data_IF_732170710927
#
_entry.id   IF_732170710927
#
_cell.length_a   1.000
_cell.length_b   1.000
_cell.length_c   1.000
_cell.angle_alpha   90.00
_cell.angle_beta   90.00
_cell.angle_gamma   90.00
#
_symmetry.space_group_name_H-M   'P 1'
#
loop_
_entity.id
_entity.type
_entity.pdbx_description
1 polymer ?
#
# COMPACT_ATOMS: atom_id res chain seq x y z
N UNK A 1 39.37 41.42 -3.66
CA UNK A 1 38.64 40.40 -3.44
C UNK A 1 37.67 41.09 -4.06
N UNK A 2 37.02 40.47 -5.13
CA UNK A 2 36.10 40.65 -6.21
C UNK A 2 34.82 39.90 -5.17
N UNK A 3 33.19 40.55 -4.93
CA UNK A 3 32.84 40.03 -4.66
C UNK A 3 31.51 39.70 -5.77
N UNK A 4 31.92 38.38 -5.91
CA UNK A 4 30.90 38.05 -7.27
C UNK A 4 29.58 38.47 -7.07
N UNK A 5 29.59 39.02 -8.77
CA UNK A 5 28.03 39.81 -8.47
C UNK A 5 27.30 38.62 -8.99
N UNK A 6 26.39 38.56 -8.26
CA UNK A 6 25.60 37.73 -8.17
C UNK A 6 24.37 37.85 -8.69
N UNK A 7 24.21 37.32 -10.29
CA UNK A 7 22.72 37.58 -11.04
C UNK A 7 21.57 38.02 -10.38
N UNK A 8 20.49 38.73 -10.49
CA UNK A 8 19.48 38.91 -10.09
C UNK A 8 18.70 37.71 -9.99
N UNK A 9 18.59 37.01 -11.26
CA UNK A 9 18.12 35.52 -11.52
C UNK A 9 18.61 34.72 -10.90
N UNK A 10 19.64 34.28 -9.88
CA UNK A 10 20.46 33.72 -8.93
C UNK A 10 19.62 33.52 -7.66
N UNK A 11 19.43 34.62 -7.44
CA UNK A 11 18.31 35.45 -5.44
C UNK A 11 17.33 35.03 -6.30
N UNK A 12 16.69 35.04 -7.28
CA UNK A 12 15.26 34.57 -7.46
C UNK A 12 15.25 33.05 -7.46
N UNK A 13 15.91 32.67 -8.06
CA UNK A 13 16.12 31.06 -8.13
C UNK A 13 15.92 30.20 -6.71
N UNK A 14 16.96 30.92 -6.03
CA UNK A 14 17.18 30.30 -4.57
C UNK A 14 15.89 30.88 -3.82
N UNK A 15 15.82 32.24 -3.65
CA UNK A 15 13.65 32.51 -3.10
C UNK A 15 13.17 31.37 -3.71
N UNK A 16 12.93 30.84 -4.84
CA UNK A 16 12.07 29.83 -5.69
C UNK A 16 12.34 28.21 -4.85
N UNK A 17 13.25 27.95 -4.82
CA UNK A 17 13.80 27.18 -4.36
C UNK A 17 13.33 26.58 -2.84
N UNK A 18 13.73 27.89 -1.66
CA UNK A 18 12.91 27.69 -0.46
C UNK A 18 11.41 27.46 -0.61
N UNK A 19 10.50 28.50 -1.41
CA UNK A 19 9.14 28.40 -1.71
C UNK A 19 8.83 26.95 -2.32
N UNK A 20 9.40 25.95 -2.69
CA UNK A 20 9.36 24.88 -3.94
C UNK A 20 9.41 23.87 -2.02
N UNK A 21 10.44 24.34 -1.53
CA UNK A 21 10.58 23.22 -0.16
C UNK A 21 9.77 23.44 0.55
N UNK A 22 9.12 24.78 1.19
CA UNK A 22 8.09 24.83 1.80
C UNK A 22 6.81 24.40 1.41
N UNK A 23 6.54 24.21 -0.15
CA UNK A 23 5.24 23.90 -0.63
C UNK A 23 5.25 22.32 -0.06
N UNK A 24 6.73 21.49 -0.66
CA UNK A 24 6.71 20.04 0.20
C UNK A 24 6.63 19.88 1.31
N UNK A 25 7.14 20.55 2.20
CA UNK A 25 7.16 20.54 4.13
C UNK A 25 5.28 20.57 4.49
N UNK A 26 4.72 21.75 3.77
CA UNK A 26 3.42 22.18 3.75
C UNK A 26 2.90 20.98 3.70
N UNK A 27 3.07 20.70 2.58
CA UNK A 27 1.99 19.62 1.81
C UNK A 27 1.96 18.28 2.57
N UNK A 28 2.96 17.43 3.31
CA UNK A 28 3.51 15.91 4.12
C UNK A 28 3.50 16.10 5.69
N UNK A 29 4.06 17.10 6.07
CA UNK A 29 4.22 17.25 7.44
C UNK A 29 3.03 17.45 8.10
N UNK A 30 2.31 16.76 9.13
CA UNK A 30 1.72 16.79 10.27
C UNK A 30 1.58 18.64 11.07
N UNK A 31 0.25 18.76 11.38
CA UNK A 31 -0.12 20.04 11.67
C UNK A 31 0.77 21.44 10.53
N UNK A 32 1.12 21.19 10.15
CA UNK A 32 1.64 22.18 9.13
C UNK A 32 0.73 23.12 8.54
N UNK A 33 0.60 24.05 8.17
CA UNK A 33 -0.63 25.08 7.60
C UNK A 33 -0.24 25.09 6.30
N UNK A 34 -0.84 24.17 5.32
CA UNK A 34 -0.23 24.12 3.94
C UNK A 34 -1.15 25.01 3.26
N UNK A 35 -2.12 25.29 3.27
CA UNK A 35 -3.09 26.66 2.62
C UNK A 35 -2.44 27.95 2.77
N UNK A 36 -1.98 28.27 3.72
CA UNK A 36 -1.70 29.96 4.35
C UNK A 36 -0.08 29.35 3.45
N UNK A 37 0.52 28.24 3.46
CA UNK A 37 1.94 28.11 2.82
C UNK A 37 1.63 28.73 1.19
N UNK A 38 0.85 27.69 0.73
CA UNK A 38 0.66 27.78 -0.54
C UNK A 38 0.02 28.70 -1.11
N UNK A 39 -0.52 29.97 -0.21
CA UNK A 39 -1.10 30.83 -0.29
C UNK A 39 0.36 32.22 -0.49
N UNK A 40 0.66 31.78 0.12
CA UNK A 40 2.37 32.82 0.41
C UNK A 40 3.28 32.02 -0.89
N UNK A 41 2.94 31.20 -1.58
CA UNK A 41 4.00 30.78 -2.38
C UNK A 41 3.57 31.02 -4.12
N UNK A 42 1.64 30.85 -4.07
CA UNK A 42 1.53 30.90 -5.51
C UNK A 42 1.53 32.91 -5.38
N UNK A 43 1.08 33.97 -4.46
CA UNK A 43 1.31 34.92 -4.42
C UNK A 43 3.09 35.79 -4.78
N UNK A 44 3.50 34.92 -4.12
CA UNK A 44 5.11 35.24 -4.12
C UNK A 44 5.66 35.08 -5.99
N UNK A 45 5.11 33.83 -6.32
CA UNK A 45 5.34 33.50 -7.60
C UNK A 45 4.50 34.61 -8.78
N UNK A 46 3.40 34.79 -8.77
CA UNK A 46 2.53 35.61 -9.05
C UNK A 46 3.03 37.22 -9.49
N UNK A 47 3.78 37.43 -7.99
CA UNK A 47 4.45 38.61 -7.88
C UNK A 47 5.87 38.71 -8.95
N UNK A 48 6.19 37.95 -8.57
CA UNK A 48 7.79 37.86 -9.23
C UNK A 48 7.60 38.11 -11.19
N UNK A 49 6.35 36.84 -11.09
CA UNK A 49 6.45 37.12 -12.75
C UNK A 49 5.84 38.21 -13.42
N UNK A 50 4.53 38.56 -12.75
CA UNK A 50 3.97 40.35 -13.38
C UNK A 50 4.50 41.37 -12.91
N UNK A 51 5.65 41.36 -11.92
CA UNK A 51 6.26 42.71 -11.78
C UNK A 51 7.30 43.01 -12.42
N UNK A 52 8.15 44.30 -12.25
CA UNK A 52 8.95 45.16 -13.42
C UNK A 52 10.15 44.62 -12.39
N UNK A 53 11.62 44.39 -13.00
CA UNK A 53 12.80 44.25 -12.61
C UNK A 53 13.31 44.81 -11.63
N UNK A 54 12.74 46.39 -11.41
CA UNK A 54 13.39 47.11 -10.31
C UNK A 54 12.43 46.85 -8.91
N UNK A 55 11.30 46.32 -9.80
CA UNK A 55 9.97 46.11 -8.33
C UNK A 55 10.47 44.72 -7.31
N UNK A 56 11.12 43.62 -8.54
CA UNK A 56 11.42 42.17 -7.35
C UNK A 56 12.73 42.97 -6.69
N UNK A 57 13.82 43.36 -7.76
CA UNK A 57 15.09 43.82 -6.96
C UNK A 57 14.93 44.45 -5.59
N UNK A 58 13.61 45.63 -5.32
CA UNK A 58 13.73 46.45 -4.07
C UNK A 58 12.84 45.24 -3.38
N UNK A 59 11.99 44.52 -3.96
CA UNK A 59 10.86 43.56 -2.70
C UNK A 59 11.85 42.37 -2.67
N UNK A 60 12.71 41.81 -3.05
CA UNK A 60 13.53 40.33 -3.31
C UNK A 60 13.87 40.25 -1.65
N UNK A 61 14.93 41.14 -1.14
CA UNK A 61 15.57 40.53 0.28
C UNK A 61 14.58 40.66 1.42
N UNK A 62 13.19 41.07 1.67
CA UNK A 62 12.33 40.98 2.50
C UNK A 62 11.55 39.76 1.99
N UNK A 63 11.24 39.13 0.96
CA UNK A 63 10.60 38.24 0.90
C UNK A 63 11.85 36.73 1.36
N UNK A 64 12.91 37.05 0.93
CA UNK A 64 13.86 36.39 1.52
C UNK A 64 14.23 35.66 2.47
N UNK A 65 14.22 36.99 3.20
CA UNK A 65 14.44 37.30 4.98
C UNK A 65 12.87 36.15 5.32
N UNK A 66 11.41 36.43 4.77
CA UNK A 66 10.14 35.34 4.86
C UNK A 66 10.22 34.09 4.89
N UNK A 67 10.83 33.73 3.45
CA UNK A 67 11.02 31.93 3.00
C UNK A 67 12.05 31.52 3.76
N UNK A 68 13.31 32.03 4.06
CA UNK A 68 14.57 31.50 4.46
C UNK A 68 13.98 31.84 6.39
N UNK A 69 13.26 32.14 6.69
CA UNK A 69 12.73 32.02 8.51
C UNK A 69 11.84 31.00 8.19
N UNK A 70 10.80 30.75 7.46
CA UNK A 70 9.93 30.16 7.50
C UNK A 70 10.51 28.43 7.25
N UNK A 71 11.52 28.62 6.11
CA UNK A 71 11.98 27.14 5.59
C UNK A 71 12.87 26.46 6.42
N UNK A 72 13.73 27.23 7.65
CA UNK A 72 14.90 27.20 8.50
C UNK A 72 14.26 26.45 9.64
N UNK A 73 12.70 26.60 10.03
CA UNK A 73 11.90 26.02 11.35
C UNK A 73 11.57 24.45 10.92
N UNK A 74 11.77 24.06 9.13
CA UNK A 74 11.49 22.83 8.39
C UNK A 74 12.97 21.84 8.47
N UNK A 75 13.83 23.06 8.17
CA UNK A 75 15.32 22.01 7.94
C UNK A 75 15.85 22.31 9.18
N UNK A 76 15.25 22.70 10.30
CA UNK A 76 16.19 22.39 11.55
C UNK A 76 15.84 21.04 12.24
N UNK A 77 13.92 20.81 12.02
CA UNK A 77 13.51 19.60 12.40
C UNK A 77 13.70 18.06 11.49
N UNK A 78 13.76 18.87 10.23
CA UNK A 78 14.32 17.78 8.73
C UNK A 78 15.50 18.16 8.16
N UNK A 79 16.71 17.93 8.76
CA UNK A 79 17.75 18.49 8.40
C UNK A 79 18.05 17.62 6.68
N UNK A 80 18.15 18.37 5.16
CA UNK A 80 18.98 18.23 4.00
C UNK A 80 19.91 17.48 4.32
N UNK A 81 19.73 16.00 3.36
CA UNK A 81 20.59 15.28 2.97
C UNK A 81 21.41 16.35 1.82
N UNK A 82 20.72 16.45 0.87
CA UNK A 82 21.20 16.96 -0.54
C UNK A 82 20.92 18.42 -0.46
N UNK A 83 21.69 19.09 -1.62
CA UNK A 83 21.67 20.92 -1.74
C UNK A 83 19.81 21.32 -2.57
N UNK A 84 19.39 21.83 -1.90
CA UNK A 84 17.93 22.50 -1.73
C UNK A 84 17.55 22.33 -3.30
N UNK A 85 18.52 23.46 -3.72
CA UNK A 85 18.27 23.45 -5.21
C UNK A 85 17.81 22.39 -6.13
N UNK A 86 18.45 21.01 -5.95
CA UNK A 86 18.62 19.50 -6.36
C UNK A 86 16.89 19.39 -5.64
N UNK A 87 16.45 19.60 -4.57
CA UNK A 87 14.97 18.75 -4.09
C UNK A 87 14.28 19.75 -5.05
N UNK A 88 14.24 21.01 -4.94
CA UNK A 88 13.21 21.94 -5.58
C UNK A 88 12.89 20.98 -6.80
N UNK A 89 14.30 21.07 -7.88
CA UNK A 89 14.29 20.99 -9.36
C UNK A 89 13.46 19.38 -9.46
N UNK A 90 14.05 18.38 -8.96
CA UNK A 90 13.25 16.81 -8.73
C UNK A 90 11.90 17.19 -8.11
N UNK A 91 11.34 17.93 -7.46
CA UNK A 91 10.04 17.53 -6.94
C UNK A 91 9.03 18.35 -7.69
N UNK A 92 9.44 19.65 -8.65
CA UNK A 92 8.95 20.16 -9.97
C UNK A 92 9.07 19.14 -11.02
N UNK A 93 10.26 18.44 -11.15
CA UNK A 93 9.78 17.45 -12.47
C UNK A 93 8.32 16.39 -12.85
N UNK A 94 8.03 16.33 -11.33
CA UNK A 94 6.96 15.41 -10.87
C UNK A 94 5.70 16.15 -11.70
N UNK A 95 5.55 17.13 -11.75
CA UNK A 95 4.50 18.09 -12.30
C UNK A 95 4.46 18.01 -13.58
N UNK A 96 5.84 18.07 -14.16
CA UNK A 96 5.90 18.43 -15.38
C UNK A 96 5.91 17.30 -16.46
N UNK A 97 6.16 15.77 -15.59
CA UNK A 97 5.57 14.89 -16.42
C UNK A 97 4.43 14.74 -16.46
N UNK A 98 3.55 15.11 -15.71
CA UNK A 98 2.26 14.89 -15.69
C UNK A 98 1.65 14.10 -14.56
N UNK A 99 2.46 14.25 -13.30
CA UNK A 99 1.91 13.27 -12.54
C UNK A 99 1.19 13.69 -11.44
N UNK A 100 0.10 13.42 -11.23
CA UNK A 100 -0.86 13.99 -9.94
C UNK A 100 -0.45 13.82 -8.39
N UNK A 101 0.93 14.27 -8.37
CA UNK A 101 1.81 14.16 -7.06
C UNK A 101 0.54 14.13 -6.18
N UNK A 102 -0.25 15.15 -6.04
CA UNK A 102 -1.13 15.38 -4.89
C UNK A 102 -1.92 14.64 -4.88
N UNK A 103 -2.65 13.64 -5.42
CA UNK A 103 -3.75 12.91 -5.67
C UNK A 103 -3.04 10.88 -4.99
N UNK A 104 -1.38 11.15 -5.79
CA UNK A 104 -0.93 9.45 -5.52
C UNK A 104 0.28 10.00 -4.36
N UNK A 105 0.96 11.17 -4.16
CA UNK A 105 1.74 11.07 -2.58
C UNK A 105 2.92 10.83 -3.15
N UNK A 106 3.90 11.08 -2.36
CA UNK A 106 5.68 10.78 -2.33
C UNK A 106 5.96 9.13 -2.09
N UNK A 107 6.38 8.90 -3.07
CA UNK A 107 7.45 7.96 -2.00
C UNK A 107 8.23 7.76 -1.05
N UNK A 108 8.15 7.58 0.26
CA UNK A 108 9.08 7.13 1.20
C UNK A 108 10.38 7.72 0.67
N UNK A 109 10.96 6.54 0.36
CA UNK A 109 12.57 6.37 -0.41
C UNK A 109 12.65 7.68 -1.16
N UNK A 110 11.92 8.16 -1.96
CA UNK A 110 12.35 9.37 -2.76
C UNK A 110 12.64 10.48 -1.48
N UNK A 111 11.78 10.97 -0.91
CA UNK A 111 12.11 11.75 0.63
C UNK A 111 13.01 11.80 1.58
N UNK A 112 13.32 10.57 2.07
CA UNK A 112 14.61 9.54 2.79
C UNK A 112 15.55 10.05 1.98
N UNK A 113 16.23 10.05 0.76
CA UNK A 113 17.14 10.03 0.13
C UNK A 113 16.94 11.90 -0.09
N UNK A 114 16.23 13.08 0.43
CA UNK A 114 16.35 14.11 0.22
C UNK A 114 16.66 14.53 1.69
N UNK A 115 15.96 14.30 2.62
CA UNK A 115 16.17 15.24 4.14
C UNK A 115 15.64 13.93 5.02
N UNK A 116 16.62 13.97 5.97
CA UNK A 116 16.24 13.40 7.67
C UNK A 116 14.55 13.09 8.03
N UNK A 117 13.56 11.90 7.90
CA UNK A 117 12.92 11.97 8.20
C UNK A 117 12.91 11.35 9.89
N UNK A 118 13.98 11.18 10.52
CA UNK A 118 13.01 10.61 11.97
C UNK A 118 11.58 11.25 12.41
N UNK A 119 11.63 12.43 12.75
CA UNK A 119 10.91 13.40 13.22
C UNK A 119 9.64 12.94 12.50
N UNK A 120 9.02 11.84 11.87
CA UNK A 120 7.66 11.73 11.48
C UNK A 120 7.35 10.28 12.33
N UNK A 121 8.41 9.75 12.73
CA UNK A 121 7.77 8.18 13.55
C UNK A 121 7.00 7.52 12.65
N UNK A 122 7.64 7.36 11.14
CA UNK A 122 7.51 6.30 10.16
C UNK A 122 8.15 5.15 10.98
N UNK A 123 7.82 3.57 10.48
CA UNK A 123 7.89 2.29 11.19
C UNK A 123 9.28 2.17 10.82
N UNK A 124 10.11 1.53 11.11
CA UNK A 124 11.62 1.24 10.90
C UNK A 124 12.08 0.13 9.36
N UNK A 125 10.64 -0.28 9.35
CA UNK A 125 10.61 -1.26 8.14
C UNK A 125 9.77 -0.79 7.14
N UNK A 126 9.65 0.69 6.70
CA UNK A 126 8.72 1.05 6.39
C UNK A 126 9.51 1.15 4.73
N UNK A 127 8.62 0.62 3.74
CA UNK A 127 9.41 0.23 2.43
C UNK A 127 9.33 1.58 1.53
N UNK A 128 10.73 1.64 0.74
CA UNK A 128 10.86 2.64 -0.20
C UNK A 128 9.78 3.48 -1.28
N UNK A 129 8.81 2.14 -1.78
CA UNK A 129 7.61 2.61 -2.85
C UNK A 129 6.38 2.85 -1.28
N UNK A 130 6.94 3.38 -0.31
CA UNK A 130 5.71 3.44 0.37
C UNK A 130 4.74 4.86 0.30
N UNK A 131 3.70 5.33 -0.28
CA UNK A 131 3.16 6.60 -0.24
C UNK A 131 3.08 7.42 0.45
N UNK A 132 3.51 7.90 0.90
CA UNK A 132 3.08 9.57 2.06
C UNK A 132 2.52 10.64 1.15
N UNK A 133 0.88 10.56 1.89
CA UNK A 133 0.01 10.92 1.55
C UNK A 133 0.13 12.76 1.66
N UNK A 134 -0.14 13.60 0.69
CA UNK A 134 -0.59 14.99 0.53
C UNK A 134 -1.41 15.62 0.58
N UNK A 135 -1.14 17.05 1.50
CA UNK A 135 -2.25 18.03 1.33
C UNK A 135 -3.34 17.65 2.64
N UNK A 136 -4.74 16.80 2.02
CA UNK A 136 -5.68 16.28 3.00
C UNK A 136 -5.75 15.19 3.43
N UNK A 137 -4.53 14.44 3.16
CA UNK A 137 -3.81 13.01 2.82
C UNK A 137 -3.04 12.80 3.99
N UNK A 138 -2.06 14.53 4.89
CA UNK A 138 -0.86 14.41 5.15
C UNK A 138 -0.97 13.61 6.89
N UNK A 139 0.54 12.77 6.80
CA UNK A 139 0.21 12.17 8.21
C UNK A 139 -0.33 10.47 7.55
N UNK A 140 -1.13 10.31 6.79
CA UNK A 140 -1.12 9.24 6.16
C UNK A 140 -0.56 8.57 5.10
N UNK A 141 -0.54 7.50 4.97
CA UNK A 141 0.44 6.56 3.99
C UNK A 141 -0.34 5.12 3.72
N UNK A 142 -0.03 4.53 2.64
CA UNK A 142 -0.47 3.35 1.56
C UNK A 142 0.79 2.79 0.98
N UNK A 143 0.52 1.58 0.70
CA UNK A 143 1.35 0.70 -0.32
C UNK A 143 0.24 -0.24 -0.58
N UNK A 144 0.71 -0.90 -1.96
CA UNK A 144 -0.29 -1.51 -2.80
C UNK A 144 -0.32 -2.90 -1.96
N UNK A 145 0.40 -3.89 -1.71
CA UNK A 145 0.18 -4.85 -0.84
C UNK A 145 -0.85 -4.73 0.90
N UNK A 146 -0.96 -3.42 1.53
CA UNK A 146 -1.74 -3.16 2.11
C UNK A 146 -3.35 -3.07 1.96
N UNK A 147 -3.06 -1.94 0.71
CA UNK A 147 -4.22 -2.01 0.04
C UNK A 147 -5.15 -3.46 -0.38
N UNK A 148 -4.54 -4.41 -0.70
CA UNK A 148 -5.16 -5.85 -0.85
C UNK A 148 -5.14 -6.19 -0.17
N UNK A 149 -4.44 -6.20 0.76
CA UNK A 149 -4.55 -7.12 2.09
C UNK A 149 -5.73 -6.03 2.83
N UNK A 150 -6.12 -5.12 2.78
CA UNK A 150 -7.64 -4.54 3.16
C UNK A 150 -9.15 -4.79 2.68
N UNK A 151 -8.58 -5.35 1.08
CA UNK A 151 -9.51 -5.95 0.36
C UNK A 151 -10.21 -7.26 0.90
N UNK A 152 -9.23 -7.89 0.72
CA UNK A 152 -8.86 -9.83 1.00
C UNK A 152 -10.06 -9.66 2.44
N UNK A 153 -9.67 -8.73 3.71
CA UNK A 153 -10.47 -9.15 4.79
C UNK A 153 -11.49 -7.99 4.70
N UNK A 154 -11.80 -7.47 4.05
CA UNK A 154 -13.12 -6.49 3.93
C UNK A 154 -14.14 -7.43 3.37
N UNK A 155 -13.70 -8.01 2.54
CA UNK A 155 -14.27 -9.23 1.10
C UNK A 155 -14.83 -10.84 2.07
N UNK A 156 -13.91 -10.85 3.22
CA UNK A 156 -13.98 -12.33 3.91
C UNK A 156 -14.93 -12.03 5.13
N UNK A 157 -14.92 -10.95 5.85
CA UNK A 157 -16.13 -10.52 6.20
C UNK A 157 -17.29 -10.39 5.91
N UNK A 158 -17.66 -9.53 4.31
CA UNK A 158 -18.98 -9.82 3.69
C UNK A 158 -18.89 -10.96 3.60
N UNK A 159 -18.29 -12.23 3.54
CA UNK A 159 -18.76 -13.78 3.06
C UNK A 159 -19.20 -14.03 4.44
N UNK A 160 -18.93 -13.71 5.66
CA UNK A 160 -18.96 -14.28 7.10
C UNK A 160 -20.56 -13.28 7.23
N UNK A 161 -20.30 -12.06 6.84
CA UNK A 161 -21.96 -11.47 6.90
C UNK A 161 -22.63 -12.11 6.50
N UNK A 162 -22.71 -12.56 4.71
CA UNK A 162 -23.82 -13.00 4.14
C UNK A 162 -24.03 -14.70 4.81
N UNK A 163 -23.05 -15.41 5.22
CA UNK A 163 -23.37 -16.84 5.65
C UNK A 163 -23.93 -16.68 6.73
N UNK A 164 -23.91 -15.40 7.62
CA UNK A 164 -24.62 -15.29 9.05
C UNK A 164 -26.05 -14.93 8.34
N UNK A 165 -26.26 -14.69 7.74
CA UNK A 165 -27.38 -13.79 7.12
C UNK A 165 -28.57 -15.13 6.56
N UNK A 166 -27.89 -16.11 5.53
CA UNK A 166 -28.37 -17.20 5.34
C UNK A 166 -29.06 -18.10 6.13
N UNK A 167 -28.23 -18.37 7.48
CA UNK A 167 -28.37 -19.25 8.38
C UNK A 167 -29.93 -18.19 8.85
N UNK A 168 -29.59 -17.20 9.75
CA UNK A 168 -30.51 -16.15 10.05
C UNK A 168 -31.79 -16.42 9.13
N UNK A 169 -31.81 -16.07 8.06
CA UNK A 169 -32.82 -15.86 7.26
C UNK A 169 -33.45 -17.38 7.34
N UNK A 170 -32.67 -18.34 6.73
CA UNK A 170 -33.16 -20.05 6.61
C UNK A 170 -34.59 -20.29 7.96
N UNK A 171 -33.67 -20.05 9.08
CA UNK A 171 -33.99 -20.04 10.66
C UNK A 171 -35.44 -19.80 10.63
N UNK A 172 -36.04 -18.11 10.14
CA UNK A 172 -36.47 -17.34 10.37
C UNK A 172 -37.50 -17.85 9.53
N UNK A 173 -37.64 -17.90 8.07
CA UNK A 173 -38.63 -18.45 7.54
C UNK A 173 -38.75 -19.92 7.41
N UNK A 174 -37.93 -20.64 7.84
CA UNK A 174 -38.74 -22.12 8.68
C UNK A 174 -39.95 -21.97 9.62
N UNK A 175 -39.41 -21.21 10.85
CA UNK A 175 -40.49 -20.95 11.84
C UNK A 175 -41.85 -20.32 11.17
N UNK A 176 -41.64 -19.54 10.51
CA UNK A 176 -42.88 -18.56 9.60
C UNK A 176 -43.69 -19.87 8.67
N UNK A 177 -43.09 -20.68 8.08
CA UNK A 177 -43.88 -21.25 7.23
C UNK A 177 -44.35 -22.75 8.24
N UNK A 178 -43.21 -23.28 9.33
CA UNK A 178 -43.99 -24.17 10.23
C UNK A 178 -45.77 -23.93 11.20
N UNK A 179 -45.64 -22.02 10.92
CA UNK A 179 -46.80 -21.55 11.63
C UNK A 179 -47.61 -21.40 10.92
N UNK A 180 -47.48 -21.36 9.30
CA UNK A 180 -48.66 -21.25 8.62
C UNK A 180 -49.14 -22.68 7.82
N UNK A 181 -48.76 -24.06 9.28
CA UNK A 181 -48.60 -25.27 8.51
C UNK A 181 -48.46 -25.86 7.54
N UNK A 182 -47.06 -25.36 6.87
CA UNK A 182 -46.02 -25.39 5.70
C UNK A 182 -45.47 -26.05 5.64
N UNK A 183 -45.03 -27.57 4.94
CA UNK A 183 -43.92 -28.12 5.24
C UNK A 183 -42.73 -27.87 4.31
N UNK A 184 -43.04 -26.61 3.38
CA UNK A 184 -41.67 -26.77 2.35
C UNK A 184 -41.76 -24.90 1.73
N UNK A 185 -40.92 -24.72 1.78
CA UNK A 185 -40.59 -23.27 1.13
C UNK A 185 -41.47 -22.95 -0.23
N UNK A 186 -41.60 -21.71 -0.46
CA UNK A 186 -41.61 -21.36 -1.84
C UNK A 186 -41.18 -21.45 -3.28
N UNK A 187 -41.24 -20.71 -4.27
CA UNK A 187 -39.93 -20.97 -5.26
C UNK A 187 -39.85 -19.58 -5.22
N UNK A 188 -40.17 -18.73 -5.01
CA UNK A 188 -40.07 -17.15 -4.55
C UNK A 188 -39.00 -16.94 -3.60
N UNK A 189 -39.26 -17.55 -2.35
CA UNK A 189 -38.07 -18.09 -1.15
C UNK A 189 -36.77 -18.97 -1.60
N UNK A 190 -37.08 -19.95 -1.96
CA UNK A 190 -36.04 -20.89 -2.66
C UNK A 190 -35.14 -19.73 -3.55
N UNK A 191 -35.43 -19.06 -4.26
CA UNK A 191 -34.66 -18.08 -5.21
C UNK A 191 -33.99 -16.92 -4.15
N UNK A 192 -34.56 -16.19 -3.12
CA UNK A 192 -33.91 -16.02 -2.33
C UNK A 192 -32.96 -15.92 -1.29
N UNK A 193 -32.84 -17.38 -1.07
CA UNK A 193 -32.01 -18.31 -0.64
C UNK A 193 -31.36 -18.68 -1.40
N UNK A 194 -31.64 -18.74 -2.63
CA UNK A 194 -30.40 -19.13 -3.68
C UNK A 194 -29.40 -17.68 -3.94
N UNK A 195 -29.52 -16.23 -4.09
CA UNK A 195 -29.18 -15.18 -4.00
C UNK A 195 -28.27 -15.31 -2.97
N UNK A 196 -28.75 -15.20 -1.40
CA UNK A 196 -27.97 -15.21 -0.45
C UNK A 196 -26.58 -16.67 -0.62
N UNK A 197 -26.81 -17.51 -1.04
CA UNK A 197 -26.07 -18.44 -1.22
C UNK A 197 -24.87 -18.05 -2.33
N UNK A 198 -25.51 -17.27 -3.22
CA UNK A 198 -24.47 -16.97 -4.23
C UNK A 198 -23.51 -15.63 -4.10
N UNK A 199 -24.23 -14.88 -2.79
CA UNK A 199 -23.24 -13.86 -2.53
C UNK A 199 -22.71 -14.33 -1.30
N UNK A 200 -22.63 -15.14 -0.96
CA UNK A 200 -21.50 -16.29 -0.06
C UNK A 200 -20.37 -16.70 -1.00
N UNK A 201 -20.64 -17.27 -1.58
CA UNK A 201 -19.82 -17.93 -2.55
C UNK A 201 -19.14 -17.16 -3.49
N UNK A 202 -19.73 -15.76 -3.69
CA UNK A 202 -19.07 -14.90 -4.47
C UNK A 202 -17.54 -14.13 -3.88
N UNK A 203 -18.22 -13.66 -2.62
CA UNK A 203 -17.19 -13.28 -2.04
C UNK A 203 -16.25 -14.44 -1.46
N UNK A 204 -16.45 -15.42 -0.82
CA UNK A 204 -15.50 -16.62 -0.87
C UNK A 204 -14.35 -16.83 -2.07
N UNK A 205 -14.74 -16.94 -2.43
CA UNK A 205 -13.81 -16.78 -3.76
C UNK A 205 -13.26 -15.57 -4.33
N UNK A 206 -13.66 -14.28 -4.20
CA UNK A 206 -13.16 -13.36 -4.44
C UNK A 206 -11.63 -12.58 -3.32
N UNK A 207 -12.36 -13.40 -2.13
CA UNK A 207 -11.86 -13.52 -0.70
C UNK A 207 -9.81 -14.30 -1.06
N UNK A 208 -9.98 -15.49 -1.57
CA UNK A 208 -9.54 -16.37 -1.82
C UNK A 208 -8.66 -15.61 -3.15
N UNK A 209 -9.24 -14.68 -3.84
CA UNK A 209 -8.25 -14.57 -5.07
C UNK A 209 -7.31 -12.81 -4.50
N UNK A 210 -8.30 -12.56 -3.86
CA UNK A 210 -7.84 -11.61 -2.95
C UNK A 210 -6.75 -11.79 -1.93
N UNK A 211 -6.40 -12.41 -1.11
CA UNK A 211 -5.51 -13.18 -0.32
C UNK A 211 -3.97 -13.86 -0.85
N UNK A 212 -4.49 -14.02 -2.33
CA UNK A 212 -3.16 -14.59 -3.20
C UNK A 212 -2.70 -13.23 -3.99
N UNK A 213 -3.38 -12.47 -4.33
CA UNK A 213 -2.95 -11.07 -5.01
C UNK A 213 -2.13 -10.37 -4.24
N UNK A 214 -2.38 -10.37 -2.61
CA UNK A 214 -1.81 -9.77 -1.60
C UNK A 214 -0.33 -10.46 -1.20
N UNK A 215 -0.40 -11.58 -0.89
CA UNK A 215 0.79 -12.61 -1.18
C UNK A 215 1.77 -11.95 -2.03
N UNK A 216 1.49 -12.26 -3.50
CA UNK A 216 2.15 -11.66 -4.47
C UNK A 216 2.88 -10.39 -4.43
N UNK A 217 2.37 -9.46 -4.20
CA UNK A 217 2.48 -8.44 -4.15
C UNK A 217 3.19 -8.03 -3.22
N UNK A 218 2.63 -8.58 -1.81
CA UNK A 218 3.87 -8.30 -0.84
C UNK A 218 5.35 -9.00 -0.81
N UNK A 219 5.43 -10.19 -1.62
CA UNK A 219 6.85 -10.72 -2.07
C UNK A 219 7.46 -9.44 -3.12
N UNK A 220 6.54 -9.23 -3.95
CA UNK A 220 7.60 -7.77 -4.95
C UNK A 220 7.78 -6.97 -4.11
N UNK A 221 6.62 -6.71 -3.26
CA UNK A 221 7.00 -4.97 -2.73
C UNK A 221 8.68 -5.25 -1.94
N UNK A 222 8.65 -6.56 -1.00
CA UNK A 222 9.98 -6.76 -0.16
C UNK A 222 10.88 -6.60 -1.28
N UNK A 223 11.03 -6.96 -2.16
CA UNK A 223 12.15 -7.27 -3.15
C UNK A 223 12.53 -5.36 -4.03
N UNK A 224 11.10 -5.36 -4.15
CA UNK A 224 11.51 -3.72 -4.80
C UNK A 224 12.10 -2.50 -3.93
N UNK A 225 11.33 -2.79 -2.84
CA UNK A 225 12.02 -2.05 -1.31
C UNK A 225 13.83 -2.21 -1.30
N UNK A 226 14.19 -3.50 -1.19
CA UNK A 226 15.48 -3.84 -1.02
C UNK A 226 16.22 -3.09 -2.11
N UNK A 227 15.80 -3.40 -3.65
CA UNK A 227 16.24 -3.15 -4.37
C UNK A 227 16.66 -1.48 -4.04
N UNK A 228 15.22 -0.78 -4.25
CA UNK A 228 15.83 0.78 -4.58
C UNK A 228 16.78 1.13 -2.92
N UNK A 229 16.48 0.61 -1.99
CA UNK A 229 17.67 1.09 -0.98
C UNK A 229 19.14 0.48 -1.16
N UNK A 230 19.21 -0.21 -1.88
CA UNK A 230 20.17 -0.91 -2.12
C UNK A 230 21.06 -0.75 -3.32
N UNK A 231 20.45 -0.14 -4.58
CA UNK A 231 20.82 0.22 -5.65
C UNK A 231 22.42 0.43 -5.95
N UNK A 232 23.11 0.94 -5.22
CA UNK A 232 24.38 1.30 -5.29
C UNK A 232 24.99 -0.19 -5.16
N UNK A 233 24.32 -1.56 -4.63
CA UNK A 233 25.60 -2.37 -4.16
C UNK A 233 25.07 -4.10 -4.36
N UNK A 234 24.24 -3.83 -4.92
CA UNK A 234 23.49 -4.68 -6.19
C UNK A 234 24.53 -4.94 -7.38
N UNK A 235 24.18 -6.61 -7.65
CA UNK A 235 24.79 -6.31 -8.93
C UNK A 235 23.96 -6.37 -10.29
N UNK A 236 23.39 -6.50 -11.18
CA UNK A 236 22.56 -6.59 -12.98
C UNK A 236 21.91 -8.03 -12.60
N UNK A 237 22.33 -8.47 -12.29
CA UNK A 237 21.50 -10.17 -11.90
C UNK A 237 20.72 -10.17 -10.79
N UNK A 238 21.35 -9.66 -9.59
CA UNK A 238 20.30 -9.01 -7.94
C UNK A 238 19.71 -8.24 -8.52
N UNK A 239 19.68 -7.30 -9.19
CA UNK A 239 18.92 -6.16 -9.84
C UNK A 239 17.43 -6.70 -10.82
N UNK A 240 17.94 -7.91 -11.36
CA UNK A 240 17.03 -8.23 -12.52
C UNK A 240 16.16 -9.40 -11.63
N UNK A 241 16.79 -10.06 -10.68
CA UNK A 241 16.03 -10.63 -10.16
C UNK A 241 14.84 -10.02 -8.82
N UNK A 242 15.14 -9.44 -8.30
CA UNK A 242 14.34 -8.65 -7.53
C UNK A 242 13.37 -7.22 -7.86
N UNK A 243 13.51 -7.03 -9.42
CA UNK A 243 13.00 -6.47 -10.29
C UNK A 243 11.25 -7.81 -10.82
N UNK A 244 11.83 -9.03 -10.24
CA UNK A 244 11.00 -10.00 -11.24
C UNK A 244 11.28 -10.47 -12.07
N UNK A 245 12.66 -10.63 -12.90
CA UNK A 245 12.74 -11.16 -13.75
C UNK A 245 14.03 -11.83 -14.16
N UNK A 246 14.12 -12.78 -14.84
CA UNK A 246 15.29 -13.69 -14.93
C UNK A 246 15.81 -13.46 -16.67
N UNK A 247 16.46 -13.29 -16.96
CA UNK A 247 16.66 -13.36 -18.55
C UNK A 247 15.52 -12.91 -19.68
N UNK A 248 15.25 -11.42 -18.73
CA UNK A 248 14.20 -10.67 -19.37
C UNK A 248 12.19 -11.61 -19.39
N UNK A 249 12.46 -13.13 -18.26
CA UNK A 249 10.79 -13.72 -18.46
C UNK A 249 10.54 -13.03 -17.13
N UNK A 250 9.32 -13.06 -16.78
CA UNK A 250 9.02 -13.07 -15.48
C UNK A 250 9.01 -14.22 -15.00
N UNK A 251 9.42 -13.63 -13.51
CA UNK A 251 9.54 -15.11 -12.02
C UNK A 251 8.47 -15.36 -11.97
N UNK A 252 8.25 -16.78 -11.41
CA UNK A 252 7.11 -17.28 -10.42
C UNK A 252 6.76 -16.61 -9.42
N UNK A 253 5.85 -16.40 -8.72
CA UNK A 253 6.28 -16.37 -7.06
C UNK A 253 6.55 -17.57 -6.20
N UNK A 254 6.72 -18.61 -6.54
CA UNK A 254 7.39 -19.94 -6.01
C UNK A 254 8.98 -19.25 -5.71
N UNK A 255 9.47 -19.19 -7.13
CA UNK A 255 10.70 -19.24 -7.21
C UNK A 255 11.63 -17.66 -6.92
N UNK A 256 10.37 -16.48 -6.07
CA UNK A 256 10.65 -16.01 -6.07
C UNK A 256 10.82 -15.09 -4.04
N UNK A 257 10.21 -16.20 -3.64
CA UNK A 257 10.35 -16.91 -2.35
C UNK A 257 11.59 -17.17 -1.92
N UNK A 258 12.41 -18.27 -2.64
CA UNK A 258 13.40 -18.54 -2.50
C UNK A 258 14.56 -17.57 -2.31
N UNK A 259 14.20 -17.04 -3.86
CA UNK A 259 15.48 -16.24 -4.67
C UNK A 259 16.07 -14.85 -4.41
N UNK A 260 15.15 -14.41 -3.34
CA UNK A 260 14.88 -12.86 -2.90
C UNK A 260 15.29 -12.93 -1.71
N UNK A 261 15.20 -14.05 -0.58
CA UNK A 261 15.96 -14.00 0.54
C UNK A 261 17.41 -14.51 0.65
N UNK A 262 17.94 -15.18 -0.70
CA UNK A 262 19.38 -15.24 -0.59
C UNK A 262 19.88 -13.94 -1.10
N UNK A 263 19.05 -12.98 -1.80
CA UNK A 263 20.26 -11.37 -2.13
C UNK A 263 19.64 -10.77 -0.48
N UNK A 264 18.41 -10.82 -0.51
CA UNK A 264 18.42 -9.83 0.76
C UNK A 264 18.98 -10.24 2.26
N UNK A 265 19.16 -11.42 2.63
CA UNK A 265 20.11 -12.03 3.70
C UNK A 265 21.42 -11.79 3.34
N UNK A 266 21.95 -11.24 4.60
CA UNK A 266 23.35 -11.28 5.19
C UNK A 266 24.36 -12.16 4.62
N UNK A 267 23.64 -13.67 5.08
CA UNK A 267 24.54 -15.08 4.88
C UNK A 267 24.21 -15.56 3.58
N UNK A 268 23.66 -14.59 2.71
CA UNK A 268 22.64 -15.11 1.13
C UNK A 268 22.54 -16.63 1.09
N UNK A 269 21.69 -16.95 2.36
CA UNK A 269 21.17 -18.49 2.69
C UNK A 269 19.91 -18.11 2.63
N UNK A 270 19.10 -19.86 1.60
CA UNK A 270 17.61 -19.86 1.52
C UNK A 270 16.99 -20.63 2.42
N UNK A 271 16.30 -19.87 3.32
CA UNK A 271 15.43 -20.87 4.36
C UNK A 271 14.74 -21.70 3.73
N UNK A 272 13.62 -21.01 3.13
CA UNK A 272 12.42 -21.77 2.43
C UNK A 272 12.94 -22.11 0.98
N UNK A 273 12.82 -23.34 0.75
CA UNK A 273 14.02 -23.81 -0.55
C UNK A 273 12.39 -24.31 -1.16
N UNK A 274 12.42 -23.70 -2.46
CA UNK A 274 11.04 -24.03 -2.86
C UNK A 274 11.00 -24.91 -4.43
N UNK A 275 12.56 -25.05 -4.62
CA UNK A 275 12.82 -26.18 -5.79
C UNK A 275 13.30 -27.44 -5.82
N UNK A 276 13.44 -28.00 -4.94
CA UNK A 276 13.62 -29.20 -4.37
C UNK A 276 12.08 -29.03 -3.27
N UNK A 277 11.66 -30.69 -4.57
CA UNK A 277 9.89 -31.13 -3.99
C UNK A 277 10.23 -31.67 -2.74
N UNK A 278 11.19 -32.14 -2.02
CA UNK A 278 11.41 -32.58 -0.78
C UNK A 278 11.48 -31.52 0.30
N UNK A 279 11.86 -30.59 0.18
CA UNK A 279 12.00 -29.37 0.74
C UNK A 279 11.23 -28.07 1.18
N UNK A 280 10.66 -28.74 0.40
CA UNK A 280 9.17 -27.25 0.47
C UNK A 280 8.10 -27.52 1.61
N UNK A 281 8.28 -26.47 2.34
CA UNK A 281 7.74 -26.48 3.59
C UNK A 281 6.10 -26.84 3.40
N UNK A 282 5.44 -27.55 4.12
CA UNK A 282 4.28 -28.52 4.36
C UNK A 282 3.17 -26.75 3.57
N UNK A 283 2.83 -25.99 4.43
CA UNK A 283 2.09 -24.29 3.83
C UNK A 283 2.51 -24.01 2.80
N UNK A 284 3.73 -23.64 1.96
CA UNK A 284 3.90 -23.62 0.92
C UNK A 284 3.43 -24.92 -0.37
N UNK A 285 3.51 -25.70 0.07
CA UNK A 285 3.02 -26.65 -0.64
C UNK A 285 1.69 -26.93 -0.85
N UNK A 286 0.95 -26.68 0.18
CA UNK A 286 -0.77 -26.25 0.46
C UNK A 286 -0.63 -25.00 -0.52
N UNK A 287 -0.17 -24.08 -0.16
CA UNK A 287 -0.38 -22.72 -0.86
C UNK A 287 -0.28 -22.82 -2.79
N UNK A 288 0.64 -23.26 -2.71
CA UNK A 288 1.32 -23.33 -4.83
C UNK A 288 0.24 -24.86 -5.19
N UNK A 289 0.04 -25.68 -4.39
CA UNK A 289 -0.96 -27.01 -4.70
C UNK A 289 -2.03 -26.67 -4.98
N UNK A 290 -2.67 -26.42 -3.57
CA UNK A 290 -4.52 -26.58 -3.51
C UNK A 290 -4.95 -24.62 -4.05
N UNK A 291 -4.54 -23.72 -3.39
CA UNK A 291 -5.09 -22.76 -3.34
C UNK A 291 -4.71 -22.00 -4.46
N UNK A 292 -3.36 -22.10 -4.90
CA UNK A 292 -3.18 -21.50 -5.87
C UNK A 292 -3.93 -22.10 -7.78
N UNK A 293 -4.76 -23.32 -7.70
CA UNK A 293 -5.55 -24.19 -8.60
C UNK A 293 -6.87 -24.16 -8.11
N UNK A 294 -7.35 -23.65 -6.81
CA UNK A 294 -8.68 -23.21 -6.51
C UNK A 294 -8.54 -21.71 -7.67
N UNK A 295 -7.77 -20.72 -7.24
CA UNK A 295 -7.94 -19.33 -8.11
C UNK A 295 -8.11 -19.55 -8.96
N UNK A 296 -6.57 -20.34 -9.56
CA UNK A 296 -7.19 -20.85 -11.17
C UNK A 296 -8.34 -20.98 -11.96
N UNK A 297 -8.90 -22.19 -10.85
CA UNK A 297 -10.41 -22.71 -11.32
C UNK A 297 -11.42 -21.69 -11.19
N UNK A 298 -11.29 -20.68 -10.21
CA UNK A 298 -12.00 -19.89 -10.16
C UNK A 298 -12.17 -18.85 -11.00
N UNK A 299 -11.17 -18.38 -11.44
CA UNK A 299 -10.91 -17.50 -13.17
C UNK A 299 -11.07 -17.90 -14.26
N UNK A 300 -10.70 -19.59 -14.44
CA UNK A 300 -10.88 -19.59 -15.92
C UNK A 300 -11.60 -21.12 -15.86
N UNK A 301 -11.99 -22.13 -15.21
CA UNK A 301 -12.80 -23.21 -14.87
C UNK A 301 -12.63 -24.03 -16.01
N UNK A 302 -12.27 -25.61 -16.09
CA UNK A 302 -12.22 -26.55 -17.00
C UNK A 302 -12.66 -28.03 -16.04
N UNK A 303 -13.60 -28.84 -16.18
CA UNK A 303 -13.97 -29.71 -15.75
C UNK A 303 -12.84 -30.59 -15.25
N UNK A 304 -11.66 -30.70 -15.43
CA UNK A 304 -10.19 -30.94 -14.86
C UNK A 304 -9.75 -30.20 -13.65
N UNK A 305 -10.27 -29.02 -13.25
CA UNK A 305 -9.53 -28.16 -12.34
C UNK A 305 -10.35 -28.43 -10.99
N UNK A 306 -9.62 -27.69 -9.89
CA UNK A 306 -10.62 -27.72 -8.50
C UNK A 306 -11.58 -27.63 -8.58
N UNK A 307 -12.69 -27.94 -7.98
CA UNK A 307 -14.47 -27.97 -7.77
C UNK A 307 -14.45 -26.79 -7.58
N UNK A 308 -15.26 -25.77 -7.92
CA UNK A 308 -15.74 -24.17 -7.53
C UNK A 308 -17.34 -24.36 -6.91
N UNK A 309 -18.29 -25.56 -7.76
CA UNK A 309 -19.52 -25.63 -7.34
C UNK A 309 -19.79 -26.41 -5.73
N UNK A 310 -19.51 -25.63 -4.98
CA UNK A 310 -19.40 -26.06 -3.40
C UNK A 310 -20.08 -24.96 -2.28
N UNK A 311 -20.65 -26.08 -1.27
CA UNK A 311 -21.47 -25.50 -0.47
C UNK A 311 -21.28 -24.06 -0.06
N UNK A 312 -22.29 -23.50 0.89
CA UNK A 312 -21.71 -22.10 1.39
C UNK A 312 -21.27 -22.42 2.72
N UNK A 313 -20.70 -23.28 3.40
CA UNK A 313 -19.98 -23.65 4.09
C UNK A 313 -18.78 -23.90 3.74
N UNK A 314 -18.51 -25.04 2.87
CA UNK A 314 -17.33 -25.71 2.18
C UNK A 314 -16.63 -24.21 1.76
N UNK A 315 -17.36 -23.38 1.39
CA UNK A 315 -16.67 -21.86 0.52
C UNK A 315 -16.15 -20.53 1.97
N UNK A 316 -17.09 -20.66 2.60
CA UNK A 316 -16.32 -19.69 3.43
C UNK A 316 -15.16 -20.46 4.88
N UNK A 317 -15.30 -21.53 5.19
CA UNK A 317 -14.07 -23.12 5.41
C UNK A 317 -12.63 -22.21 4.66
N UNK A 318 -12.99 -22.74 3.46
CA UNK A 318 -12.03 -22.62 2.50
C UNK A 318 -11.00 -20.90 2.54
N UNK A 319 -12.37 -20.39 2.51
CA UNK A 319 -11.90 -18.80 2.83
C UNK A 319 -10.80 -18.65 3.95
N UNK A 320 -11.75 -18.77 5.08
CA UNK A 320 -11.32 -18.43 6.53
C UNK A 320 -9.93 -18.91 6.64
N UNK A 321 -9.69 -20.43 6.22
CA UNK A 321 -8.25 -21.69 6.14
C UNK A 321 -7.29 -20.69 5.31
N UNK A 322 -7.53 -20.50 4.25
CA UNK A 322 -6.85 -19.49 3.40
C UNK A 322 -6.20 -17.88 3.67
N UNK A 323 -7.11 -17.28 4.64
CA UNK A 323 -6.92 -15.88 4.84
C UNK A 323 -6.30 -16.28 6.45
N UNK A 324 -5.78 -17.18 6.43
CA UNK A 324 -4.41 -17.64 7.91
C UNK A 324 -3.60 -18.17 7.16
N UNK A 325 -3.54 -19.00 6.16
CA UNK A 325 -2.56 -19.20 5.12
C UNK A 325 -1.91 -18.46 4.59
N UNK A 326 -1.99 -17.73 3.63
CA UNK A 326 -1.70 -16.43 3.51
C UNK A 326 -0.85 -15.50 4.40
N UNK A 327 -1.68 -15.16 5.65
CA UNK A 327 -0.89 -14.35 6.41
C UNK A 327 0.73 -14.89 6.84
N UNK A 328 0.21 -16.21 7.25
CA UNK A 328 1.78 -17.43 7.72
C UNK A 328 2.71 -17.46 6.43
N UNK A 329 2.19 -17.41 5.02
CA UNK A 329 3.17 -17.59 4.08
C UNK A 329 3.46 -15.89 3.76
N UNK A 330 3.34 -15.16 4.15
CA UNK A 330 4.07 -13.58 4.26
C UNK A 330 4.79 -13.73 5.41
N UNK A 331 4.26 -14.01 6.51
CA UNK A 331 4.92 -13.72 7.55
C UNK A 331 6.45 -14.74 7.51
N UNK A 332 6.13 -15.74 7.10
CA UNK A 332 8.11 -16.65 7.34
C UNK A 332 8.22 -16.16 6.11
N UNK A 333 7.97 -16.00 4.36
CA UNK A 333 8.89 -15.15 3.78
C UNK A 333 9.41 -13.87 4.42
N UNK A 334 8.96 -13.27 5.15
CA UNK A 334 9.33 -12.19 6.10
C UNK A 334 10.29 -12.52 7.19
N UNK A 335 10.40 -13.55 7.57
CA UNK A 335 10.82 -13.82 8.63
C UNK A 335 12.65 -14.39 7.98
N UNK A 336 12.25 -14.89 6.81
CA UNK A 336 13.21 -15.51 6.33
C UNK A 336 14.11 -14.37 5.30
N UNK A 337 13.52 -13.56 5.04
CA UNK A 337 14.27 -12.36 4.70
C UNK A 337 15.05 -11.53 5.66
N UNK A 338 14.62 -11.77 6.87
CA UNK A 338 14.58 -10.32 8.05
C UNK A 338 14.57 -11.21 9.25
N UNK A 339 15.39 -12.37 9.71
CA UNK A 339 15.30 -13.30 10.98
C UNK A 339 15.26 -12.58 12.34
N UNK A 340 15.78 -11.61 12.30
CA UNK A 340 15.60 -10.81 13.76
C UNK A 340 14.60 -9.23 13.60
N UNK A 341 13.37 -10.05 13.12
CA UNK A 341 12.09 -9.06 13.07
C UNK A 341 11.06 -9.76 13.33
N UNK A 342 9.73 -9.99 14.22
CA UNK A 342 8.46 -9.90 14.64
C UNK A 342 7.60 -10.25 13.29
N UNK A 343 8.01 -9.27 11.93
CA UNK A 343 7.00 -8.97 10.96
C UNK A 343 7.18 -7.81 11.28
N UNK A 344 6.40 -7.38 9.72
CA UNK A 344 6.48 -6.07 9.22
C UNK A 344 5.16 -5.07 10.04
N UNK A 345 6.05 -4.22 10.68
CA UNK A 345 5.19 -3.40 11.37
C UNK A 345 4.35 -2.14 10.65
N UNK A 346 4.67 -1.81 9.58
CA UNK A 346 3.85 -0.93 8.72
C UNK A 346 2.54 -1.83 8.00
N UNK A 347 2.54 -3.05 8.40
CA UNK A 347 1.06 -4.23 8.32
C UNK A 347 0.51 -4.56 9.33
N UNK A 348 1.22 -4.34 10.73
CA UNK A 348 0.61 -4.81 12.00
C UNK A 348 1.22 -5.95 12.08
N UNK A 349 2.45 -6.19 11.75
CA UNK A 349 2.79 -7.64 11.84
C UNK A 349 2.38 -8.68 11.16
N UNK A 350 1.68 -8.64 10.16
CA UNK A 350 0.26 -9.38 9.42
C UNK A 350 -0.32 -10.25 10.36
N UNK A 351 -0.39 -9.95 11.81
CA UNK A 351 -1.75 -9.92 12.55
C UNK A 351 -2.87 -10.44 11.93
N UNK A 352 -3.62 -12.12 12.05
CA UNK A 352 -4.77 -12.04 11.27
C UNK A 352 -6.21 -11.49 12.25
N UNK A 353 -6.36 -11.69 13.60
CA UNK A 353 -6.82 -11.26 14.03
C UNK A 353 -7.24 -9.53 14.21
N UNK A 354 -6.01 -8.76 14.42
CA UNK A 354 -5.91 -7.74 14.52
C UNK A 354 -6.31 -6.86 12.77
N UNK A 355 -6.22 -7.37 11.88
CA UNK A 355 -6.92 -7.43 10.62
C UNK A 355 -8.73 -7.57 10.06
N UNK A 356 -8.84 -9.11 10.71
CA UNK A 356 -10.07 -9.16 11.19
C UNK A 356 -10.94 -8.31 11.50
N UNK A 357 -10.31 -7.59 12.88
CA UNK A 357 -10.71 -6.69 13.73
C UNK A 357 -11.33 -5.22 12.92
N UNK A 358 -10.03 -4.65 12.13
CA UNK A 358 -9.77 -3.98 11.30
C UNK A 358 -11.13 -3.96 10.34
N UNK A 359 -11.28 -4.81 9.33
CA UNK A 359 -12.45 -4.89 8.75
C UNK A 359 -13.66 -5.19 9.23
N UNK A 360 -13.94 -5.62 10.35
CA UNK A 360 -15.28 -5.60 11.03
C UNK A 360 -15.52 -4.14 11.52
N UNK A 361 -14.75 -3.40 12.08
CA UNK A 361 -14.78 -2.15 12.31
C UNK A 361 -15.28 -0.92 10.73
N UNK A 362 -14.50 -1.45 9.86
CA UNK A 362 -15.00 -0.52 8.49
C UNK A 362 -16.00 -0.89 8.60
N UNK A 363 -16.70 -2.28 8.23
CA UNK A 363 -18.04 -2.76 7.93
C UNK A 363 -18.99 -2.10 8.45
N UNK A 364 -18.66 -1.91 9.83
CA UNK A 364 -19.76 -1.12 10.96
C UNK A 364 -19.62 0.58 10.54
N UNK A 365 -18.43 0.97 10.52
CA UNK A 365 -18.31 2.53 10.08
C UNK A 365 -19.49 2.56 8.80
N UNK A 366 -19.41 1.78 7.76
CA UNK A 366 -19.66 2.27 6.41
C UNK A 366 -21.38 2.35 6.56
N UNK A 367 -22.20 0.89 7.07
CA UNK A 367 -22.97 1.12 7.70
C UNK A 367 -24.07 1.89 8.23
N UNK A 368 -23.10 2.57 9.12
CA UNK A 368 -23.04 3.42 9.98
C UNK A 368 -23.63 4.61 9.11
N UNK A 369 -22.74 4.93 8.24
CA UNK A 369 -22.93 6.17 7.27
C UNK A 369 -24.04 6.16 5.99
N UNK A 370 -24.04 4.68 5.55
CA UNK A 370 -25.11 4.35 4.70
C UNK A 370 -26.91 4.77 5.79
N UNK A 371 -26.76 4.29 6.87
CA UNK A 371 -28.15 4.86 7.63
C UNK A 371 -28.10 6.31 8.08
N UNK A 372 -27.19 7.27 7.82
CA UNK A 372 -26.89 8.49 8.01
C UNK A 372 -27.19 9.47 6.95
N UNK A 373 -27.14 8.76 6.14
CA UNK A 373 -27.43 9.22 4.36
C UNK A 373 -28.75 8.97 3.64
N UNK A 374 -30.07 8.31 4.64
CA UNK A 374 -31.12 7.73 4.26
C UNK A 374 -31.76 9.13 4.92
#
# INVERSE_FOLDING_TARGET
>A
MSKTKISLQNNINELIDHAVYLQIMGSFVPGAKFRQIKEIVTSTHDFIKNSSEEEVKNRLPELWKIFNKMSSIFMTRFPLKRELRVVASEFNEFFKTGNDVYSYGLEFGWLDAQMDLRELHFYSDTPYHYRIGLAAHKGNGSIEEEFLLKDAFSILVKAKYYHKLLFKYGNKLKTIEQQKGKNEFTQAIYHQITDIKFEVAAHSRLSIISFYAFVEAFVNSVGHSYLIKNTGKLDEAERELLNGFKKGRFLQLKSKNEKFQSIIREDKRSVIIVSDNGQIPEDFKFFFEYYEQLRNSAMHYSPLKERIWMKPQDWIDKASDFSKLAMKIALDFWNACYPNSDGPEYLGKLDHSLHVNKANIRAKKIKQIELASK
#
